data_IF_561581344662
#
_entry.id   IF_561581344662
#
_cell.length_a   1.000
_cell.length_b   1.000
_cell.length_c   1.000
_cell.angle_alpha   90.00
_cell.angle_beta   90.00
_cell.angle_gamma   90.00
#
_symmetry.space_group_name_H-M   'P 1'
#
loop_
_entity.id
_entity.type
_entity.pdbx_description
1 polymer ?
#
# COMPACT_ATOMS: atom_id res chain seq x y z
N UNK A 1 26.64 -43.87 64.23
CA UNK A 1 25.81 -42.28 63.62
C UNK A 1 25.23 -41.82 61.86
N UNK A 2 23.89 -42.49 61.92
CA UNK A 2 23.88 -42.57 60.99
C UNK A 2 21.96 -42.13 60.57
N UNK A 3 21.32 -41.43 61.76
CA UNK A 3 20.09 -41.27 61.95
C UNK A 3 19.55 -39.59 61.61
N UNK A 4 20.87 -38.97 62.40
CA UNK A 4 20.01 -37.27 62.19
C UNK A 4 20.67 -36.73 61.02
N UNK A 5 21.25 -37.18 59.99
CA UNK A 5 21.12 -36.87 59.08
C UNK A 5 20.76 -36.44 57.64
N UNK A 6 19.65 -37.31 57.71
CA UNK A 6 18.26 -38.11 56.69
C UNK A 6 17.33 -37.42 57.50
N UNK A 7 17.01 -36.66 58.50
CA UNK A 7 16.01 -36.55 58.50
C UNK A 7 16.09 -34.83 58.53
N UNK A 8 17.61 -33.84 58.53
CA UNK A 8 17.57 -32.84 58.15
C UNK A 8 17.56 -32.67 56.95
N UNK A 9 18.28 -33.33 55.58
CA UNK A 9 17.79 -33.21 54.17
C UNK A 9 16.59 -33.02 54.03
N UNK A 10 15.48 -33.97 54.58
CA UNK A 10 14.08 -33.99 54.32
C UNK A 10 13.69 -32.55 54.72
N UNK A 11 13.97 -32.22 55.73
CA UNK A 11 13.34 -30.61 56.35
C UNK A 11 13.79 -29.74 55.57
N UNK A 12 14.72 -29.80 55.28
CA UNK A 12 15.62 -28.48 54.02
C UNK A 12 14.55 -28.41 52.84
N UNK A 13 14.70 -29.89 51.77
CA UNK A 13 13.88 -30.32 50.65
C UNK A 13 12.24 -29.91 50.99
N UNK A 14 11.60 -30.12 52.11
CA UNK A 14 10.43 -29.26 51.88
C UNK A 14 10.32 -27.58 52.46
N UNK A 15 11.04 -27.09 52.51
CA UNK A 15 11.05 -25.64 53.13
C UNK A 15 11.37 -25.00 51.68
N UNK A 16 12.08 -25.52 50.79
CA UNK A 16 12.06 -24.93 49.83
C UNK A 16 11.11 -25.50 48.48
N UNK A 17 10.13 -26.58 48.44
CA UNK A 17 9.27 -27.00 47.39
C UNK A 17 7.78 -26.58 48.10
N UNK A 18 7.82 -26.14 49.07
CA UNK A 18 6.84 -25.50 49.69
C UNK A 18 6.23 -24.33 48.69
N UNK A 19 7.64 -23.08 48.69
CA UNK A 19 7.03 -21.58 48.00
C UNK A 19 6.91 -21.67 46.62
N UNK A 20 7.54 -22.99 45.85
CA UNK A 20 7.87 -23.19 44.58
C UNK A 20 6.18 -23.95 44.18
N UNK A 21 5.82 -24.97 45.15
CA UNK A 21 4.09 -25.33 45.11
C UNK A 21 2.92 -24.32 45.17
N UNK A 22 3.13 -22.94 45.87
CA UNK A 22 1.93 -22.29 46.52
C UNK A 22 2.52 -21.05 45.03
N UNK A 23 3.51 -21.00 44.47
CA UNK A 23 3.70 -19.83 43.12
C UNK A 23 3.10 -20.38 41.92
N UNK A 24 3.24 -21.98 41.88
CA UNK A 24 2.93 -22.78 40.65
C UNK A 24 1.32 -22.59 41.13
N UNK A 25 0.54 -22.90 42.20
CA UNK A 25 -0.82 -22.82 42.10
C UNK A 25 -1.24 -21.85 42.05
N UNK A 26 -0.58 -20.18 42.26
CA UNK A 26 -1.21 -19.21 42.52
C UNK A 26 -0.75 -18.70 41.01
N UNK A 27 0.08 -19.37 40.07
CA UNK A 27 0.02 -18.75 38.91
C UNK A 27 -1.10 -19.63 38.06
N UNK A 28 -1.41 -20.91 38.40
CA UNK A 28 -2.88 -21.78 37.64
C UNK A 28 -4.08 -20.84 37.82
N UNK A 29 -4.05 -20.05 39.01
CA UNK A 29 -5.56 -19.24 39.12
C UNK A 29 -5.08 -17.76 38.93
N UNK A 30 -3.88 -16.69 39.01
CA UNK A 30 -3.70 -16.05 38.26
C UNK A 30 -3.74 -15.21 37.22
N UNK A 31 -3.61 -16.27 36.15
CA UNK A 31 -3.13 -15.99 34.76
C UNK A 31 -4.98 -16.07 33.91
N UNK A 32 -5.39 -16.89 34.71
CA UNK A 32 -6.90 -17.07 33.65
C UNK A 32 -7.66 -15.96 34.61
N UNK A 33 -7.44 -15.82 35.29
CA UNK A 33 -7.96 -14.52 35.98
C UNK A 33 -8.07 -12.99 35.06
N UNK A 34 -6.55 -13.08 35.03
CA UNK A 34 -6.11 -12.01 34.26
C UNK A 34 -6.68 -11.65 33.00
N UNK A 35 -6.57 -13.06 32.22
CA UNK A 35 -7.32 -13.33 31.37
C UNK A 35 -8.63 -12.96 30.63
N UNK A 36 -9.18 -13.16 32.11
CA UNK A 36 -10.79 -13.21 31.92
C UNK A 36 -10.92 -11.73 31.87
N UNK A 37 -9.97 -10.84 33.19
CA UNK A 37 -10.15 -9.73 32.96
C UNK A 37 -9.98 -9.09 31.98
N UNK A 38 -8.78 -8.53 31.58
CA UNK A 38 -8.69 -8.74 29.91
C UNK A 38 -9.49 -8.69 28.73
N UNK A 39 -10.28 -10.43 28.76
CA UNK A 39 -11.44 -10.34 27.67
C UNK A 39 -12.15 -9.36 27.81
N UNK A 40 -12.91 -9.33 29.00
CA UNK A 40 -14.09 -8.43 29.12
C UNK A 40 -13.94 -7.01 29.32
N UNK A 41 -12.26 -6.41 29.31
CA UNK A 41 -12.10 -4.73 29.30
C UNK A 41 -12.36 -4.86 27.45
N UNK A 42 -11.68 -5.85 26.67
CA UNK A 42 -11.85 -5.52 25.74
C UNK A 42 -13.49 -5.64 25.08
N UNK A 43 -13.60 -6.38 25.62
CA UNK A 43 -15.33 -6.50 25.09
C UNK A 43 -16.51 -5.79 25.55
N UNK A 44 -16.21 -4.66 26.56
CA UNK A 44 -16.39 -3.87 27.61
C UNK A 44 -15.99 -2.52 26.12
N UNK A 45 -14.69 -2.11 25.93
CA UNK A 45 -13.89 -1.05 24.95
C UNK A 45 -14.90 -1.17 23.43
N UNK A 46 -15.30 -2.09 22.97
CA UNK A 46 -15.65 -2.43 21.87
C UNK A 46 -17.57 -2.50 21.87
N UNK A 47 -18.16 -2.90 22.88
CA UNK A 47 -19.60 -2.49 23.04
C UNK A 47 -20.26 -1.39 23.63
N UNK A 48 -18.92 -0.65 24.10
CA UNK A 48 -19.20 0.80 24.73
C UNK A 48 -19.49 1.91 23.54
N UNK A 49 -18.43 1.44 22.33
CA UNK A 49 -19.00 2.24 21.37
C UNK A 49 -19.62 1.95 20.26
N UNK A 50 -20.03 0.27 20.33
CA UNK A 50 -21.39 0.57 19.94
C UNK A 50 -22.94 1.08 20.34
N UNK A 51 -23.12 1.21 22.10
CA UNK A 51 -24.25 1.12 22.76
C UNK A 51 -23.91 3.02 23.20
N UNK A 52 -23.15 3.76 22.87
CA UNK A 52 -23.10 5.03 22.63
C UNK A 52 -23.75 5.60 21.57
N UNK A 53 -23.36 5.21 20.12
CA UNK A 53 -24.15 5.32 19.19
C UNK A 53 -25.77 5.10 19.42
N UNK A 54 -26.24 3.62 19.80
CA UNK A 54 -26.92 3.62 19.71
C UNK A 54 -28.16 4.05 21.15
N UNK A 55 -27.29 4.40 22.06
CA UNK A 55 -28.34 5.25 23.19
C UNK A 55 -28.21 6.93 22.88
N UNK A 56 -27.04 7.77 21.47
CA UNK A 56 -27.49 8.97 21.68
C UNK A 56 -28.38 8.70 19.88
N UNK A 57 -28.63 7.77 19.21
CA UNK A 57 -29.58 7.64 18.54
C UNK A 57 -30.76 7.95 19.03
N UNK A 58 -30.96 6.55 20.08
CA UNK A 58 -32.49 6.89 20.76
C UNK A 58 -33.01 8.04 21.75
N UNK A 59 -31.18 8.86 22.40
CA UNK A 59 -31.97 10.41 22.71
C UNK A 59 -32.48 10.99 21.53
N UNK A 60 -31.97 10.96 20.35
CA UNK A 60 -31.73 11.87 19.19
C UNK A 60 -33.22 11.64 18.54
N UNK A 61 -33.74 10.41 19.26
CA UNK A 61 -35.01 10.30 18.50
C UNK A 61 -36.15 11.00 19.70
N UNK A 62 -35.75 11.08 20.93
CA UNK A 62 -36.44 11.37 21.76
C UNK A 62 -36.41 12.81 21.92
N UNK A 63 -35.99 13.59 21.24
CA UNK A 63 -35.83 15.09 21.32
C UNK A 63 -35.05 15.54 22.24
N UNK A 64 -34.20 14.75 23.23
CA UNK A 64 -33.06 15.28 24.11
C UNK A 64 -32.25 15.77 23.73
N UNK A 65 -32.16 17.17 23.16
CA UNK A 65 -30.91 17.89 22.81
C UNK A 65 -29.91 18.12 23.61
N UNK A 66 -29.54 17.37 24.35
CA UNK A 66 -28.33 18.20 25.60
C UNK A 66 -26.96 18.48 24.16
N UNK A 67 -26.01 19.38 24.77
CA UNK A 67 -24.52 19.45 24.11
C UNK A 67 -24.03 17.96 23.74
N UNK A 68 -23.81 17.24 24.81
CA UNK A 68 -23.22 15.86 24.98
C UNK A 68 -23.77 14.99 23.71
N UNK A 69 -24.94 14.89 23.40
CA UNK A 69 -25.68 14.28 22.63
C UNK A 69 -25.14 15.07 20.93
N UNK A 70 -25.75 16.42 21.16
CA UNK A 70 -24.85 17.13 20.00
C UNK A 70 -23.16 16.62 19.62
N UNK A 71 -22.54 16.77 20.03
CA UNK A 71 -21.67 16.37 20.34
C UNK A 71 -20.86 14.91 19.66
N UNK A 72 -21.52 14.08 20.45
CA UNK A 72 -21.55 12.48 20.08
C UNK A 72 -22.08 12.17 18.48
N UNK A 73 -23.21 12.56 18.26
CA UNK A 73 -24.12 12.73 16.91
C UNK A 73 -22.37 13.56 15.67
N UNK A 74 -22.56 14.85 16.39
CA UNK A 74 -21.11 15.00 15.26
C UNK A 74 -19.46 14.28 15.07
N UNK A 75 -19.35 13.76 15.87
CA UNK A 75 -18.50 12.34 16.37
C UNK A 75 -18.92 11.78 15.54
N UNK A 76 -20.12 10.88 15.51
CA UNK A 76 -20.71 9.62 14.67
C UNK A 76 -20.31 9.93 13.55
N UNK A 77 -21.24 11.29 13.30
CA UNK A 77 -21.29 11.55 11.36
C UNK A 77 -19.81 11.66 10.61
N UNK A 78 -19.23 12.16 11.72
CA UNK A 78 -17.33 12.67 11.08
C UNK A 78 -16.84 11.37 10.51
N UNK A 79 -17.07 10.23 11.84
CA UNK A 79 -16.66 9.22 11.42
C UNK A 79 -16.94 8.18 10.60
N UNK A 80 -18.76 8.24 9.79
CA UNK A 80 -19.21 7.82 9.25
C UNK A 80 -18.78 8.42 8.02
N UNK A 81 -18.39 9.91 7.66
CA UNK A 81 -17.62 10.21 6.62
C UNK A 81 -16.30 9.81 6.26
N UNK A 82 -15.26 9.81 7.44
CA UNK A 82 -14.41 9.49 7.10
C UNK A 82 -14.07 7.87 6.42
N UNK A 83 -15.08 7.23 7.24
CA UNK A 83 -15.43 5.53 6.34
C UNK A 83 -15.45 5.56 5.28
N UNK A 84 -16.51 6.21 4.54
CA UNK A 84 -16.90 6.77 3.53
C UNK A 84 -15.88 7.14 2.69
N UNK A 85 -14.96 7.85 3.09
CA UNK A 85 -13.56 8.41 2.23
C UNK A 85 -12.85 7.33 2.26
N UNK A 86 -12.36 6.60 3.12
CA UNK A 86 -11.76 5.45 3.07
C UNK A 86 -12.34 4.16 2.00
N UNK A 87 -13.37 4.27 2.14
CA UNK A 87 -14.06 3.13 1.54
C UNK A 87 -13.61 3.04 0.20
N UNK A 88 -14.19 4.61 -0.49
CA UNK A 88 -13.55 4.99 -1.60
C UNK A 88 -12.46 5.15 -2.21
N UNK A 89 -11.61 5.24 -1.86
CA UNK A 89 -10.26 5.86 -1.54
C UNK A 89 -9.62 4.39 -2.20
N UNK A 90 -9.91 3.51 -1.02
CA UNK A 90 -9.60 1.95 -1.39
C UNK A 90 -10.01 1.25 -2.44
N UNK A 91 -11.40 1.55 -3.07
CA UNK A 91 -11.83 0.19 -4.21
C UNK A 91 -11.33 1.28 -5.32
N UNK A 92 -10.75 2.64 -5.25
CA UNK A 92 -10.40 3.21 -6.43
C UNK A 92 -9.11 2.74 -6.55
N UNK A 93 -8.20 2.45 -5.43
CA UNK A 93 -6.54 1.92 -5.67
C UNK A 93 -6.84 0.71 -6.00
N UNK A 94 -7.53 -0.22 -5.42
CA UNK A 94 -7.94 -1.81 -5.99
C UNK A 94 -8.42 -1.57 -6.93
N UNK A 95 -9.02 -1.32 -7.63
CA UNK A 95 -9.48 -1.10 -9.22
C UNK A 95 -8.59 -0.55 -10.19
N UNK A 96 -7.56 0.57 -9.72
CA UNK A 96 -5.99 0.88 -10.63
C UNK A 96 -5.23 -0.27 -10.24
N UNK A 97 -5.25 -1.06 -9.22
CA UNK A 97 -4.35 -1.97 -9.11
C UNK A 97 -4.40 -3.18 -10.06
N UNK A 98 -5.68 -3.58 -9.91
CA UNK A 98 -6.59 -4.64 -10.91
C UNK A 98 -6.20 -4.23 -12.30
N UNK A 99 -6.51 -3.11 -13.02
CA UNK A 99 -6.18 -2.88 -14.26
C UNK A 99 -4.63 -3.04 -14.85
N UNK A 100 -3.89 -2.53 -13.67
CA UNK A 100 -2.57 -2.39 -14.22
C UNK A 100 -2.03 -3.49 -14.72
N UNK A 101 -2.37 -4.55 -13.31
CA UNK A 101 -2.14 -6.16 -13.07
C UNK A 101 -2.38 -6.47 -14.43
N UNK A 102 -4.26 -6.29 -14.90
CA UNK A 102 -4.40 -7.33 -16.39
C UNK A 102 -3.66 -6.41 -17.70
N UNK A 103 -3.21 -5.58 -17.53
CA UNK A 103 -2.26 -4.33 -18.60
C UNK A 103 -0.51 -5.14 -18.77
N UNK A 104 0.05 -5.21 -17.06
CA UNK A 104 1.23 -5.80 -17.45
C UNK A 104 1.23 -7.27 -17.63
N UNK A 105 0.04 -8.12 -17.29
CA UNK A 105 0.13 -9.33 -17.79
C UNK A 105 -0.01 -9.18 -19.65
N UNK A 106 -1.37 -8.82 -19.94
CA UNK A 106 -1.05 -8.87 -21.44
C UNK A 106 -0.25 -8.21 -21.99
N UNK A 107 1.15 -6.87 -21.67
CA UNK A 107 2.10 -6.23 -22.32
C UNK A 107 3.23 -7.42 -22.58
N UNK A 108 3.55 -8.41 -21.46
CA UNK A 108 3.82 -9.84 -21.70
C UNK A 108 4.38 -10.18 -23.11
N UNK A 109 3.22 -10.45 -23.14
CA UNK A 109 2.96 -11.08 -25.16
C UNK A 109 3.46 -10.57 -26.12
N UNK A 110 3.70 -9.00 -25.85
CA UNK A 110 3.96 -7.73 -26.38
C UNK A 110 5.23 -7.58 -26.46
N UNK A 111 6.11 -7.64 -25.61
CA UNK A 111 7.56 -7.81 -25.18
C UNK A 111 8.80 -8.26 -25.99
N UNK A 112 8.26 -9.42 -26.12
CA UNK A 112 8.93 -10.47 -27.23
C UNK A 112 9.23 -9.90 -28.55
N UNK A 113 8.47 -8.98 -29.09
CA UNK A 113 8.60 -8.82 -30.55
C UNK A 113 9.86 -7.31 -30.23
N UNK A 114 10.35 -7.53 -31.31
CA UNK A 114 11.95 -5.89 -31.06
C UNK A 114 11.58 -5.20 -31.69
N UNK A 115 10.88 -4.16 -30.97
CA UNK A 115 10.92 -2.53 -31.57
C UNK A 115 9.02 -2.45 -31.33
N UNK A 116 8.20 -3.42 -31.44
CA UNK A 116 6.57 -2.91 -31.12
C UNK A 116 6.39 -3.16 -29.47
N UNK A 117 7.53 -4.43 -28.96
CA UNK A 117 7.53 -4.42 -27.31
C UNK A 117 8.06 -3.35 -26.62
N UNK A 118 9.15 -2.18 -27.00
CA UNK A 118 9.25 -0.92 -26.88
C UNK A 118 8.31 -0.14 -26.77
N UNK A 119 7.78 -0.04 -27.69
CA UNK A 119 6.32 0.82 -27.60
C UNK A 119 5.07 0.07 -26.43
N UNK A 120 4.94 -1.59 -26.20
CA UNK A 120 4.34 -1.89 -25.28
C UNK A 120 4.62 -1.20 -24.29
N UNK A 121 6.11 -1.68 -23.83
CA UNK A 121 6.41 -1.15 -22.72
C UNK A 121 6.39 0.72 -22.60
N UNK A 122 6.17 0.95 -23.31
CA UNK A 122 6.18 2.82 -23.17
C UNK A 122 4.88 3.31 -22.72
N UNK A 123 4.01 2.77 -23.97
CA UNK A 123 2.59 2.88 -23.65
C UNK A 123 2.58 2.09 -22.08
N UNK A 124 2.32 0.99 -21.56
CA UNK A 124 1.96 0.47 -20.19
C UNK A 124 2.56 0.78 -19.26
N UNK A 125 4.63 1.77 -19.34
CA UNK A 125 4.62 2.74 -18.69
C UNK A 125 4.16 3.77 -18.04
N UNK A 126 3.60 4.57 -19.43
CA UNK A 126 2.58 6.04 -19.44
C UNK A 126 1.51 5.59 -18.53
N UNK A 127 0.66 4.47 -18.56
CA UNK A 127 -0.63 4.31 -17.88
C UNK A 127 -0.21 3.63 -16.28
N UNK A 128 0.61 3.16 -16.10
CA UNK A 128 1.00 2.75 -14.98
C UNK A 128 1.28 4.10 -13.72
N UNK A 129 2.63 5.32 -14.40
CA UNK A 129 2.57 6.57 -14.21
C UNK A 129 1.33 7.33 -14.07
N UNK A 130 0.31 7.19 -14.84
CA UNK A 130 -1.00 7.79 -14.05
C UNK A 130 -1.88 6.95 -13.49
N UNK A 131 -1.55 5.91 -13.21
CA UNK A 131 -2.58 5.23 -12.53
C UNK A 131 -1.75 5.32 -10.73
N UNK A 132 -0.08 5.55 -10.86
CA UNK A 132 0.20 5.99 -9.70
C UNK A 132 0.17 7.31 -9.27
N UNK A 133 0.03 8.60 -10.35
CA UNK A 133 -0.29 9.76 -10.12
C UNK A 133 -1.55 9.85 -9.28
N UNK A 134 -2.56 9.22 -9.64
CA UNK A 134 -3.85 9.38 -9.56
C UNK A 134 -4.28 8.56 -8.09
N UNK A 135 -3.21 7.21 -7.76
CA UNK A 135 -3.24 7.03 -6.57
C UNK A 135 -2.54 7.74 -5.43
N UNK A 136 -1.60 8.62 -5.43
CA UNK A 136 -0.90 9.38 -4.63
C UNK A 136 -2.01 10.69 -4.31
N UNK A 137 -2.23 10.81 -5.41
CA UNK A 137 -3.54 12.07 -5.40
C UNK A 137 -4.61 11.75 -4.25
N UNK A 138 -5.38 10.56 -4.46
CA UNK A 138 -5.96 9.87 -3.68
C UNK A 138 -5.49 9.78 -2.24
N UNK A 139 -4.27 9.27 -2.18
CA UNK A 139 -3.55 8.90 -0.61
C UNK A 139 -3.42 10.54 0.18
N UNK A 140 -3.19 11.60 -0.50
CA UNK A 140 -2.62 12.97 -0.54
C UNK A 140 -4.68 13.60 -0.06
N UNK A 141 -5.55 12.95 -0.27
CA UNK A 141 -6.91 13.59 -0.34
C UNK A 141 -7.38 12.74 1.01
N UNK A 142 -7.00 11.82 1.16
CA UNK A 142 -7.30 10.76 1.98
C UNK A 142 -6.62 10.89 3.35
N UNK A 143 -5.37 11.42 3.56
CA UNK A 143 -4.46 12.05 4.73
C UNK A 143 -5.15 13.80 5.19
N UNK A 144 -5.45 14.44 4.10
CA UNK A 144 -6.49 15.59 4.55
C UNK A 144 -7.77 15.22 5.39
N UNK A 145 -8.45 14.47 4.70
CA UNK A 145 -9.77 14.34 5.39
C UNK A 145 -9.82 12.98 6.54
N UNK A 146 -8.21 12.95 7.06
CA UNK A 146 -8.57 12.24 7.81
C UNK A 146 -7.94 13.66 8.84
N UNK A 147 -6.85 14.22 8.79
CA UNK A 147 -7.05 15.22 9.70
C UNK A 147 -7.71 16.50 9.98
N UNK A 148 -8.69 16.56 8.75
CA UNK A 148 -9.84 17.34 9.04
C UNK A 148 -10.33 16.92 10.34
N UNK A 149 -11.03 18.20 11.00
CA UNK A 149 -12.35 18.40 11.95
C UNK A 149 -13.21 18.56 11.90
N UNK A 150 -13.49 19.57 10.60
CA UNK A 150 -15.33 19.82 10.92
C UNK A 150 -15.29 19.26 9.40
N UNK A 151 -14.61 19.35 8.27
CA UNK A 151 -15.30 19.14 6.82
C UNK A 151 -14.21 17.99 6.36
N UNK A 152 -13.68 16.84 6.29
CA UNK A 152 -12.90 15.81 6.05
C UNK A 152 -13.21 15.98 4.74
N UNK A 153 -14.48 16.38 3.91
CA UNK A 153 -14.72 16.27 2.40
C UNK A 153 -13.75 17.05 1.62
N UNK A 154 -14.55 18.60 1.98
CA UNK A 154 -13.73 19.84 1.97
C UNK A 154 -12.36 19.55 1.60
N UNK A 155 -11.50 19.15 3.01
CA UNK A 155 -10.38 18.62 3.05
C UNK A 155 -9.93 18.08 2.00
N UNK A 156 -10.15 16.88 1.98
CA UNK A 156 -9.69 15.90 0.46
C UNK A 156 -9.61 16.58 -0.68
N UNK A 157 -11.16 16.99 -1.03
CA UNK A 157 -10.88 17.68 -2.51
C UNK A 157 -10.14 19.05 -2.55
N UNK A 158 -9.55 19.63 -1.43
CA UNK A 158 -8.58 20.97 -1.47
C UNK A 158 -6.79 20.16 -1.86
N UNK A 159 -7.24 19.48 -1.08
CA UNK A 159 -5.75 18.24 -1.37
C UNK A 159 -5.47 17.57 -2.48
N UNK A 160 -6.78 16.57 -3.25
CA UNK A 160 -6.77 16.66 -4.69
C UNK A 160 -6.05 17.36 -5.69
N UNK A 161 -7.19 18.34 -5.59
CA UNK A 161 -6.95 19.95 -6.50
C UNK A 161 -5.67 20.43 -6.51
N UNK A 162 -4.82 20.26 -5.18
CA UNK A 162 -3.52 21.06 -4.84
C UNK A 162 -2.48 20.27 -5.13
N UNK A 163 -2.92 18.73 -5.72
CA UNK A 163 -1.68 17.64 -6.01
C UNK A 163 -1.31 17.92 -7.22
N UNK A 164 0.32 18.12 -7.34
CA UNK A 164 1.09 18.33 -8.11
C UNK A 164 1.98 16.93 -8.59
N UNK A 165 0.90 16.18 -9.94
CA UNK A 165 1.96 14.80 -9.76
C UNK A 165 3.68 15.47 -10.52
N UNK A 166 3.57 15.88 -10.85
CA UNK A 166 5.09 16.38 -11.81
C UNK A 166 6.06 17.10 -10.77
N UNK A 167 5.85 17.97 -9.79
CA UNK A 167 6.23 17.58 -8.73
C UNK A 167 7.07 16.96 -7.53
N UNK A 168 5.81 16.21 -7.08
CA UNK A 168 6.45 14.41 -6.62
C UNK A 168 7.36 14.02 -7.38
N UNK A 169 7.62 13.78 -8.73
CA UNK A 169 8.31 12.97 -9.49
C UNK A 169 9.75 13.53 -9.74
N UNK A 170 9.87 14.28 -9.29
CA UNK A 170 10.40 15.88 -9.52
C UNK A 170 11.38 15.73 -8.15
N UNK A 171 11.13 15.95 -7.25
CA UNK A 171 11.71 15.55 -5.86
C UNK A 171 12.47 14.15 -5.22
N UNK A 172 11.82 13.44 -5.97
CA UNK A 172 12.72 11.80 -5.93
C UNK A 172 13.83 11.84 -7.17
N UNK A 173 13.46 12.92 -7.60
CA UNK A 173 14.52 12.56 -8.86
C UNK A 173 15.62 13.89 -9.42
N UNK A 174 16.25 14.37 -7.88
CA UNK A 174 16.54 15.91 -8.06
C UNK A 174 18.08 15.55 -9.37
N UNK A 175 18.54 15.10 -9.89
CA UNK A 175 19.33 15.02 -11.12
C UNK A 175 18.75 14.87 -11.89
N UNK A 176 17.70 14.73 -12.42
CA UNK A 176 16.88 13.93 -14.05
C UNK A 176 16.61 15.48 -14.34
N UNK A 177 17.59 16.58 -14.56
CA UNK A 177 17.43 18.19 -15.24
C UNK A 177 16.99 17.21 -16.82
N UNK A 178 17.50 16.58 -17.49
CA UNK A 178 17.60 16.34 -18.55
C UNK A 178 16.69 14.88 -18.90
N UNK A 179 15.78 15.72 -18.98
CA UNK A 179 14.16 14.34 -19.55
C UNK A 179 14.91 14.23 -20.64
N UNK A 180 14.60 12.72 -21.21
CA UNK A 180 15.66 12.36 -22.55
C UNK A 180 14.52 12.69 -23.60
N UNK A 181 14.88 13.88 -24.46
CA UNK A 181 13.91 13.81 -25.70
C UNK A 181 13.86 13.00 -26.14
N UNK A 182 12.77 12.68 -27.02
CA UNK A 182 11.86 11.43 -28.06
C UNK A 182 13.03 11.06 -28.68
N UNK A 183 13.43 11.68 -29.28
CA UNK A 183 14.67 11.67 -30.08
C UNK A 183 15.54 10.38 -29.12
N UNK A 184 16.26 10.84 -27.88
CA UNK A 184 16.96 10.35 -27.21
C UNK A 184 16.60 8.81 -26.86
N UNK A 185 15.15 8.63 -26.27
CA UNK A 185 14.74 7.64 -25.84
C UNK A 185 14.96 6.58 -26.80
N UNK A 186 14.34 7.03 -28.58
CA UNK A 186 14.38 6.70 -29.38
C UNK A 186 15.74 5.67 -29.96
N UNK A 187 16.92 6.64 -29.63
CA UNK A 187 18.27 5.78 -29.76
C UNK A 187 18.41 4.92 -28.92
N UNK A 188 17.96 5.31 -27.40
CA UNK A 188 18.53 4.23 -26.58
C UNK A 188 17.37 3.08 -27.19
N UNK A 189 16.11 3.12 -27.02
CA UNK A 189 15.14 1.81 -27.59
C UNK A 189 15.92 1.57 -28.98
N UNK A 190 16.57 1.78 -30.12
CA UNK A 190 17.06 1.13 -31.23
C UNK A 190 18.18 0.39 -30.75
N UNK A 191 19.25 0.99 -30.03
CA UNK A 191 20.28 0.29 -29.58
C UNK A 191 20.06 -0.69 -28.40
N UNK A 192 18.94 -0.91 -27.62
CA UNK A 192 18.73 -1.26 -26.73
C UNK A 192 18.90 -3.60 -26.97
N UNK A 193 18.92 -3.66 -28.03
CA UNK A 193 18.83 -5.12 -28.39
C UNK A 193 20.16 -5.73 -28.69
N UNK A 194 20.75 -4.61 -29.16
CA UNK A 194 22.19 -5.08 -29.55
C UNK A 194 23.24 -4.61 -28.32
N UNK A 195 22.57 -4.39 -27.45
CA UNK A 195 23.29 -3.82 -26.05
C UNK A 195 23.12 -5.30 -24.93
N UNK A 196 22.00 -5.33 -24.94
CA UNK A 196 21.29 -6.80 -24.36
C UNK A 196 22.17 -7.95 -24.90
N UNK A 197 22.19 -7.90 -26.55
CA UNK A 197 22.69 -9.33 -26.98
C UNK A 197 24.54 -9.27 -26.60
N UNK A 198 24.98 -7.84 -26.91
CA UNK A 198 26.35 -7.80 -26.01
C UNK A 198 26.50 -8.18 -24.82
N UNK A 199 25.90 -7.86 -23.57
CA UNK A 199 25.85 -8.30 -22.45
C UNK A 199 25.75 -9.91 -22.12
N UNK A 200 24.84 -10.04 -22.98
CA UNK A 200 24.66 -11.93 -23.00
C UNK A 200 25.76 -12.31 -23.34
N UNK A 201 26.76 -11.95 -24.44
CA UNK A 201 27.61 -12.78 -24.70
C UNK A 201 28.74 -12.49 -23.98
N UNK A 202 28.64 -11.12 -23.65
CA UNK A 202 30.05 -11.25 -22.30
C UNK A 202 29.77 -11.96 -20.99
N UNK A 203 28.81 -12.13 -20.71
CA UNK A 203 28.08 -12.93 -19.60
C UNK A 203 28.50 -14.49 -19.72
N UNK A 204 28.80 -14.96 -20.95
CA UNK A 204 29.21 -16.48 -21.46
C UNK A 204 27.83 -16.73 -21.97
N UNK A 205 26.98 -16.32 -22.25
CA UNK A 205 25.92 -17.09 -22.91
C UNK A 205 26.18 -17.30 -24.33
N UNK A 206 25.87 -18.65 -25.00
CA UNK A 206 25.97 -18.84 -26.00
C UNK A 206 25.23 -18.71 -26.54
N UNK A 207 25.40 -17.80 -27.38
CA UNK A 207 24.42 -17.10 -28.22
C UNK A 207 24.68 -17.10 -30.35
N UNK A 208 23.93 -17.79 -30.80
CA UNK A 208 24.08 -17.56 -32.54
C UNK A 208 24.85 -16.11 -32.82
N UNK A 209 25.48 -16.07 -33.50
CA UNK A 209 25.86 -14.61 -34.13
C UNK A 209 24.79 -13.84 -35.59
N UNK A 210 24.04 -13.26 -34.90
CA UNK A 210 22.84 -12.52 -35.39
C UNK A 210 23.33 -11.11 -36.20
N UNK A 211 23.00 -11.19 -37.49
CA UNK A 211 23.41 -10.13 -38.66
C UNK A 211 21.96 -8.76 -38.23
N UNK A 212 22.28 -7.97 -37.57
CA UNK A 212 21.50 -7.00 -37.16
C UNK A 212 21.27 -6.33 -38.57
N UNK A 213 22.06 -6.05 -39.68
CA UNK A 213 21.90 -4.87 -40.81
C UNK A 213 20.88 -5.26 -41.63
N UNK A 214 20.27 -6.54 -41.94
CA UNK A 214 19.54 -7.24 -42.74
C UNK A 214 18.19 -6.69 -42.23
N UNK A 215 18.17 -6.77 -40.87
CA UNK A 215 16.65 -6.62 -39.87
C UNK A 215 16.23 -4.94 -39.83
N UNK A 216 17.26 -4.11 -39.67
CA UNK A 216 17.13 -2.13 -40.03
C UNK A 216 16.02 -2.25 -40.75
N UNK A 217 17.18 -2.79 -42.35
CA UNK A 217 16.72 -2.42 -43.50
C UNK A 217 15.37 -2.32 -43.77
N UNK A 218 14.70 -3.75 -43.48
CA UNK A 218 13.57 -4.26 -44.22
C UNK A 218 12.36 -3.47 -42.92
N UNK A 219 12.66 -2.72 -41.71
CA UNK A 219 11.63 -2.55 -41.17
C UNK A 219 11.24 -0.81 -41.12
N UNK A 220 13.00 -0.79 -41.24
CA UNK A 220 12.73 1.44 -41.13
C UNK A 220 13.30 1.91 -42.57
N UNK A 221 13.41 1.07 -43.60
CA UNK A 221 13.65 2.24 -44.46
C UNK A 221 12.80 2.21 -45.71
N UNK A 222 11.87 0.66 -45.63
CA UNK A 222 10.80 0.76 -46.57
C UNK A 222 9.03 1.03 -45.79
N UNK A 223 9.18 0.73 -44.19
CA UNK A 223 8.19 0.65 -43.67
C UNK A 223 8.17 1.92 -42.57
N UNK A 224 8.47 2.95 -42.79
CA UNK A 224 8.13 4.44 -41.73
C UNK A 224 7.00 4.94 -42.01
N UNK A 225 6.08 4.61 -40.41
CA UNK A 225 4.69 4.82 -40.79
C UNK A 225 4.67 6.87 -41.13
N UNK A 226 3.69 7.42 -41.92
CA UNK A 226 3.91 8.67 -41.89
C UNK A 226 3.63 9.36 -40.38
N UNK A 227 4.28 10.18 -40.28
CA UNK A 227 4.60 11.09 -39.18
C UNK A 227 3.45 11.24 -38.97
N UNK A 228 2.32 10.80 -38.17
CA UNK A 228 1.00 11.45 -37.77
C UNK A 228 1.05 12.68 -36.74
N UNK A 229 0.87 13.73 -37.61
CA UNK A 229 0.82 14.99 -36.94
C UNK A 229 -0.13 15.05 -36.44
N UNK A 230 0.39 15.50 -34.81
CA UNK A 230 -0.51 15.73 -33.41
C UNK A 230 -1.59 17.00 -33.44
N UNK A 231 -2.85 16.33 -33.65
CA UNK A 231 -3.58 17.49 -33.96
C UNK A 231 -3.50 19.01 -32.90
N UNK A 232 -2.90 19.78 -33.25
CA UNK A 232 -2.98 20.93 -32.98
C UNK A 232 -4.69 21.39 -32.16
N UNK A 233 -4.17 21.49 -30.76
CA UNK A 233 -5.60 22.39 -30.05
C UNK A 233 -4.55 22.42 -28.65
#
# INVERSE_FOLDING_TARGET
MSGLGRVALRAAGAVLHFPIWIARAAWRVIVPLFLAALLVFNVALFTVNGFYAAASSALSAAGIATPAVREATRKAARQKAQRRIVRTTSRNVTRRVQRGAARSIASAAGEAIPFVGAGVVAGALVLEVNDACATARDMAGLEAALGAGDDPEAARRAAEDAFDCTAMIREELPGYEDIPTREDLWEKARAAPGQAYEQARNAGIALSDIDWSGWVRRWFLDDAPPVMDAPRD
#
